data_IF_448554435654
#
_entry.id   IF_448554435654
#
_cell.length_a   1.000
_cell.length_b   1.000
_cell.length_c   1.000
_cell.angle_alpha   90.00
_cell.angle_beta   90.00
_cell.angle_gamma   90.00
#
_symmetry.space_group_name_H-M   'P 1'
#
loop_
_entity.id
_entity.type
_entity.pdbx_description
1 polymer ?
#
# COMPACT_ATOMS: atom_id res chain seq x y z
N UNK A 1 -7.11 2.19 8.73
CA UNK A 1 -6.37 0.71 9.46
C UNK A 1 -5.43 0.58 9.23
N UNK A 2 -4.23 0.02 10.24
CA UNK A 2 -3.22 -0.39 10.10
C UNK A 2 -3.48 -1.70 10.88
N UNK A 3 -3.34 -2.94 10.53
CA UNK A 3 -3.64 -4.38 11.00
C UNK A 3 -2.55 -4.36 11.94
N UNK A 4 -2.19 -4.77 12.97
CA UNK A 4 -1.25 -5.00 14.25
C UNK A 4 -0.24 -6.03 13.74
N UNK A 5 -0.62 -6.89 12.91
CA UNK A 5 0.51 -7.78 12.19
C UNK A 5 0.77 -7.25 10.93
N UNK A 6 0.64 -6.34 10.52
CA UNK A 6 1.56 -5.73 9.61
C UNK A 6 3.02 -4.97 9.53
N UNK A 7 3.45 -4.83 9.11
CA UNK A 7 5.13 -4.06 9.36
C UNK A 7 5.30 -2.57 8.37
N UNK A 8 4.63 -1.74 9.27
CA UNK A 8 4.10 -0.35 7.99
C UNK A 8 5.05 0.39 8.93
N UNK A 9 6.23 1.05 7.96
CA UNK A 9 7.29 1.46 8.75
C UNK A 9 7.15 3.45 8.17
N UNK A 10 6.26 3.21 6.87
CA UNK A 10 5.95 4.69 6.43
C UNK A 10 5.06 5.55 7.40
N UNK A 11 5.04 6.73 7.24
CA UNK A 11 4.32 7.77 7.96
C UNK A 11 3.24 8.53 7.20
N UNK A 12 3.38 8.41 5.93
CA UNK A 12 2.92 8.89 5.01
C UNK A 12 2.03 7.98 4.14
N UNK A 13 0.75 7.59 5.33
CA UNK A 13 -0.58 7.01 4.78
C UNK A 13 -1.72 7.70 5.08
N UNK A 14 -2.67 8.05 3.82
CA UNK A 14 -4.17 8.98 3.88
C UNK A 14 -4.81 8.14 4.98
N UNK A 15 -5.72 9.27 5.24
CA UNK A 15 -6.72 8.81 5.90
C UNK A 15 -7.45 7.80 5.14
N UNK A 16 -8.42 6.77 6.34
CA UNK A 16 -8.97 5.66 5.92
C UNK A 16 -8.81 4.85 4.78
N UNK A 17 -7.57 4.49 4.75
CA UNK A 17 -6.47 3.66 3.81
C UNK A 17 -6.32 2.47 5.39
N UNK A 18 -6.76 0.93 4.88
CA UNK A 18 -6.97 -0.21 4.69
C UNK A 18 -5.50 -0.85 4.40
N UNK A 19 -4.77 -1.21 5.51
CA UNK A 19 -3.89 -2.55 5.24
C UNK A 19 -3.98 -3.41 6.48
N UNK A 20 -3.97 -4.66 5.38
CA UNK A 20 -4.50 -5.73 6.07
C UNK A 20 -2.82 -6.42 6.58
N UNK A 21 -3.23 -7.77 7.55
CA UNK A 21 -1.73 -8.11 8.22
C UNK A 21 -1.07 -8.73 6.82
N UNK A 22 0.04 -8.88 7.67
CA UNK A 22 1.42 -9.46 7.19
C UNK A 22 2.16 -8.86 5.86
N UNK A 23 1.77 -7.52 5.86
CA UNK A 23 2.23 -6.32 4.53
C UNK A 23 3.55 -5.72 5.48
N UNK A 24 4.48 -5.31 4.22
CA UNK A 24 5.72 -4.93 4.39
C UNK A 24 5.74 -4.01 3.52
N UNK A 25 5.75 -2.33 4.36
CA UNK A 25 5.30 -0.94 3.60
C UNK A 25 6.66 -0.18 4.34
N UNK A 26 8.14 -0.02 3.20
CA UNK A 26 9.34 0.41 3.74
C UNK A 26 8.43 2.42 4.16
N UNK A 27 10.05 2.60 4.68
CA UNK A 27 9.65 4.34 5.47
C UNK A 27 9.12 5.24 3.95
N UNK A 28 9.69 4.96 2.83
CA UNK A 28 9.84 5.79 1.91
C UNK A 28 8.50 6.01 0.88
N UNK A 29 7.72 5.07 0.99
CA UNK A 29 6.52 4.63 0.52
C UNK A 29 5.35 5.96 0.99
N UNK A 30 4.48 6.37 0.13
CA UNK A 30 3.37 7.11 0.16
C UNK A 30 2.44 6.63 -0.49
N UNK A 31 1.64 6.64 0.38
CA UNK A 31 0.18 5.86 0.00
C UNK A 31 -1.01 6.84 0.35
N UNK A 32 -2.11 7.51 -0.30
CA UNK A 32 -3.00 8.03 -0.45
C UNK A 32 -3.95 7.84 0.73
N UNK A 33 -5.04 8.81 0.29
CA UNK A 33 -6.33 8.30 1.21
C UNK A 33 -7.41 7.31 0.11
N UNK A 34 -7.99 6.64 1.42
CA UNK A 34 -9.24 5.80 0.95
C UNK A 34 -8.71 4.65 0.09
N UNK A 35 -7.13 3.93 0.38
CA UNK A 35 -7.04 2.65 -0.49
C UNK A 35 -7.38 1.60 0.83
N UNK A 36 -7.03 0.44 -0.14
CA UNK A 36 -7.18 -1.02 0.32
C UNK A 36 -6.00 -1.59 0.16
N UNK A 37 -5.09 -2.18 0.85
CA UNK A 37 -4.00 -2.93 1.03
C UNK A 37 -4.38 -4.18 1.47
N UNK A 38 -4.08 -5.18 0.60
CA UNK A 38 -4.78 -6.87 0.80
C UNK A 38 -3.67 -7.22 1.78
N UNK A 39 -4.02 -8.48 2.27
CA UNK A 39 -2.65 -8.72 3.38
C UNK A 39 -1.53 -9.48 2.03
N UNK A 40 -0.30 -9.42 2.63
CA UNK A 40 0.83 -10.02 2.01
C UNK A 40 1.42 -9.07 0.80
N UNK A 41 1.24 -7.41 0.94
CA UNK A 41 1.81 -7.09 -0.31
C UNK A 41 2.93 -6.00 0.34
N UNK A 42 4.10 -6.23 -0.60
CA UNK A 42 5.02 -5.37 -0.64
C UNK A 42 5.21 -4.25 -1.05
N UNK A 43 5.81 -3.41 -0.48
CA UNK A 43 5.73 -1.72 -0.95
C UNK A 43 7.36 -1.10 -0.82
N UNK A 44 7.76 -1.11 -1.40
CA UNK A 44 9.28 -0.71 -1.29
C UNK A 44 9.44 1.12 -1.22
N UNK A 45 10.61 1.59 -1.04
CA UNK A 45 10.36 3.00 -0.54
C UNK A 45 10.48 4.30 -1.75
N UNK A 46 10.58 4.04 -2.93
CA UNK A 46 10.06 4.57 -3.84
C UNK A 46 9.37 4.47 -4.83
N UNK A 47 7.68 4.22 -3.92
CA UNK A 47 6.18 4.04 -4.01
C UNK A 47 5.55 5.17 -4.02
N UNK A 48 4.90 5.58 -5.27
CA UNK A 48 3.83 6.59 -4.94
C UNK A 48 2.09 5.65 -5.37
N UNK A 49 1.97 5.89 -4.37
CA UNK A 49 -0.20 5.22 -4.61
C UNK A 49 -1.37 6.56 -4.46
N UNK A 50 -1.75 6.77 -5.41
CA UNK A 50 -2.58 7.28 -4.93
C UNK A 50 -3.54 7.25 -4.17
N UNK A 51 -5.02 8.06 -4.49
CA UNK A 51 -6.01 7.78 -3.86
C UNK A 51 -7.11 6.84 -4.12
N UNK A 52 -8.07 6.29 -3.10
CA UNK A 52 -9.24 5.36 -4.01
C UNK A 52 -8.46 4.20 -4.89
N UNK A 53 -7.39 3.42 -4.04
CA UNK A 53 -6.77 2.70 -4.78
C UNK A 53 -6.48 1.11 -4.09
N UNK A 54 -7.05 -0.06 -4.70
CA UNK A 54 -7.04 -1.66 -4.23
C UNK A 54 -5.64 -1.90 -4.81
N UNK A 55 -5.48 -2.66 -4.12
CA UNK A 55 -3.81 -3.41 -4.25
C UNK A 55 -4.36 -4.91 -3.42
N UNK A 56 -4.36 -5.86 -4.36
CA UNK A 56 -5.03 -7.37 -4.22
C UNK A 56 -3.34 -8.10 -3.53
N UNK A 57 -3.94 -8.89 -2.84
CA UNK A 57 -3.25 -10.05 -1.78
C UNK A 57 -1.75 -10.36 -2.75
N UNK A 58 -0.95 -10.41 -2.59
CA UNK A 58 -0.06 -11.09 -2.69
C UNK A 58 1.33 -9.86 -3.60
N UNK A 59 0.72 -8.64 -3.62
CA UNK A 59 1.22 -7.90 -5.34
C UNK A 59 2.33 -7.47 -4.46
N UNK A 60 3.35 -7.32 -5.23
CA UNK A 60 5.02 -6.20 -4.80
C UNK A 60 4.79 -5.32 -5.74
N UNK A 61 5.18 -4.27 -4.81
CA UNK A 61 5.08 -2.98 -5.45
C UNK A 61 6.73 -2.03 -5.25
N UNK A 62 7.88 -2.24 -6.79
CA UNK A 62 9.20 -2.04 -6.57
C UNK A 62 9.14 -0.65 -6.43
N UNK A 63 10.47 -0.41 -6.46
CA UNK A 63 10.61 1.14 -6.32
C UNK A 63 10.74 1.94 -7.71
N UNK A 64 10.15 3.01 -7.55
CA UNK A 64 10.01 3.87 -9.03
C UNK A 64 8.62 3.76 -9.60
N UNK A 65 7.26 2.73 -9.01
CA UNK A 65 6.63 2.42 -9.15
C UNK A 65 5.43 3.60 -8.95
N UNK A 66 4.53 4.06 -10.06
CA UNK A 66 3.73 5.30 -9.81
C UNK A 66 2.20 4.74 -9.99
N UNK A 67 1.49 4.85 -8.84
CA UNK A 67 -0.09 4.55 -9.10
C UNK A 67 -1.14 5.78 -8.82
N UNK A 68 -1.45 5.95 -9.95
CA UNK A 68 -2.68 6.41 -10.35
C UNK A 68 -3.92 6.71 -9.37
N UNK A 69 -4.68 7.44 -9.01
CA UNK A 69 -6.16 7.52 -8.86
C UNK A 69 -6.75 6.30 -9.04
N UNK A 70 -7.94 5.46 -8.22
CA UNK A 70 -8.71 4.69 -8.84
C UNK A 70 -8.47 3.66 -9.47
N UNK A 71 -7.63 3.28 -9.29
CA UNK A 71 -6.84 1.94 -9.77
C UNK A 71 -6.98 0.92 -9.01
N UNK A 72 -7.14 -0.19 -9.71
CA UNK A 72 -7.43 -1.61 -9.30
C UNK A 72 -6.28 -2.38 -9.42
N UNK A 73 -5.23 -3.12 -8.40
CA UNK A 73 -4.14 -3.95 -8.93
C UNK A 73 -4.79 -5.21 -8.46
N UNK A 74 -4.71 -6.32 -9.68
CA UNK A 74 -5.14 -7.59 -9.39
C UNK A 74 -4.22 -7.90 -8.76
N UNK A 75 -4.32 -9.04 -8.18
CA UNK A 75 -3.62 -10.72 -7.46
C UNK A 75 -2.78 -11.24 -8.91
N UNK A 76 -1.30 -11.40 -8.00
CA UNK A 76 -0.68 -12.21 -9.30
C UNK A 76 -0.91 -13.29 -9.59
#
# INVERSE_FOLDING_TARGET
MIHPLSDVQSKNIGQDTKIWQFCVILPGAVIGNNCNINSHVFIENDVVIGNNVTVKSGVQLWDGIRIGDNVFIGPN
#
